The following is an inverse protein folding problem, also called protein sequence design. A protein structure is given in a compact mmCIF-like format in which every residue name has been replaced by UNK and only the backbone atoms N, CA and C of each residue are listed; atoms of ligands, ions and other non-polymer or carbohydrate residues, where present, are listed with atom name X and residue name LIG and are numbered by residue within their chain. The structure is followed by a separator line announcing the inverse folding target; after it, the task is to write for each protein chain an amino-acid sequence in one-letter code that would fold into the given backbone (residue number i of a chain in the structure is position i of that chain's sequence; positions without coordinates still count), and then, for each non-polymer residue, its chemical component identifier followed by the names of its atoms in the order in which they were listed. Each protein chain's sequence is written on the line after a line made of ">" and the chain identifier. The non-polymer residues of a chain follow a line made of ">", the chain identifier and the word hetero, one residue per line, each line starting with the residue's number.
data_IF_971426881369
#
_entry.id   IF_971426881369
#
_cell.length_a   1.000
_cell.length_b   1.000
_cell.length_c   1.000
_cell.angle_alpha   90.00
_cell.angle_beta   90.00
_cell.angle_gamma   90.00
#
_symmetry.space_group_name_H-M   'P 1'
#
loop_
_entity.id
_entity.type
_entity.pdbx_description
1 polymer ?
#
# COMPACT_ATOMS: atom_id res chain seq x y z
N UNK A 1 6.03 -32.14 39.94
CA UNK A 1 6.83 -31.20 39.19
C UNK A 1 7.54 -29.96 40.12
N UNK A 2 7.19 -30.52 41.68
CA UNK A 2 7.41 -29.38 43.19
C UNK A 2 9.29 -29.29 42.91
N UNK A 3 10.24 -30.26 42.21
CA UNK A 3 11.50 -29.69 42.40
C UNK A 3 11.78 -29.11 41.24
N UNK A 4 11.56 -29.02 39.97
CA UNK A 4 12.22 -28.36 38.81
C UNK A 4 12.65 -26.87 38.74
N UNK A 5 11.33 -26.16 39.87
CA UNK A 5 12.05 -24.70 39.61
C UNK A 5 12.49 -24.36 41.02
N UNK A 6 12.24 -24.43 42.10
CA UNK A 6 12.93 -24.32 43.42
C UNK A 6 14.31 -24.60 43.69
N UNK A 7 14.99 -25.15 42.55
CA UNK A 7 16.59 -25.71 42.76
C UNK A 7 17.56 -24.90 41.61
N UNK A 8 17.27 -23.87 41.21
CA UNK A 8 18.32 -22.91 40.30
C UNK A 8 18.09 -21.42 40.60
N UNK A 9 17.95 -21.06 41.49
CA UNK A 9 18.42 -19.30 41.60
C UNK A 9 19.08 -18.78 40.47
N UNK A 10 20.10 -19.55 39.79
CA UNK A 10 20.52 -19.19 38.50
C UNK A 10 20.13 -18.86 37.41
N UNK A 11 18.71 -19.86 37.05
CA UNK A 11 17.95 -20.04 35.74
C UNK A 11 17.05 -18.69 35.78
N UNK A 12 16.98 -18.17 37.01
CA UNK A 12 15.63 -16.51 36.65
C UNK A 12 16.88 -15.25 36.33
N UNK A 13 18.10 -15.26 37.04
CA UNK A 13 19.19 -14.18 36.81
C UNK A 13 19.63 -14.66 35.11
N UNK A 14 19.63 -16.06 34.88
CA UNK A 14 20.28 -16.39 33.00
C UNK A 14 18.81 -15.25 32.57
N UNK A 15 17.62 -15.68 32.81
CA UNK A 15 16.17 -15.12 32.29
C UNK A 15 16.32 -13.75 32.18
N UNK A 16 16.54 -13.27 33.16
CA UNK A 16 16.78 -11.61 33.28
C UNK A 16 17.92 -11.20 32.67
N UNK A 17 19.18 -12.12 32.43
CA UNK A 17 20.14 -11.76 31.83
C UNK A 17 20.13 -11.34 30.36
N UNK A 18 19.48 -12.98 29.63
CA UNK A 18 19.12 -13.15 28.41
C UNK A 18 18.44 -11.61 28.19
N UNK A 19 17.08 -11.17 28.79
CA UNK A 19 16.25 -10.56 28.37
C UNK A 19 16.74 -9.05 28.31
N UNK A 20 17.71 -8.47 28.77
CA UNK A 20 18.47 -7.77 28.79
C UNK A 20 19.52 -7.07 28.15
N UNK A 21 19.74 -8.51 27.39
CA UNK A 21 21.27 -8.22 26.19
C UNK A 21 20.62 -8.14 25.14
N UNK A 22 19.21 -8.69 25.04
CA UNK A 22 18.12 -9.26 23.93
C UNK A 22 17.75 -7.88 23.44
N UNK A 23 17.09 -6.59 24.88
CA UNK A 23 16.99 -5.28 24.58
C UNK A 23 18.42 -4.68 23.87
N UNK A 24 19.23 -4.44 24.67
CA UNK A 24 20.64 -4.02 24.15
C UNK A 24 20.43 -3.92 22.88
N UNK A 25 20.60 -5.51 22.03
CA UNK A 25 20.76 -5.80 21.00
C UNK A 25 19.87 -5.31 19.94
N UNK A 26 18.87 -5.52 20.43
CA UNK A 26 17.20 -4.74 19.86
C UNK A 26 17.39 -3.63 19.19
N UNK A 27 17.65 -2.81 20.28
CA UNK A 27 17.84 -0.98 20.57
C UNK A 27 19.22 -0.85 19.83
N UNK A 28 20.38 -1.30 19.76
CA UNK A 28 21.44 -1.17 19.16
C UNK A 28 21.01 -1.45 17.34
N UNK A 29 20.67 -2.22 17.10
CA UNK A 29 19.84 -2.62 15.34
C UNK A 29 18.92 -1.59 15.28
N UNK A 30 17.88 -0.99 15.71
CA UNK A 30 17.62 0.29 15.47
C UNK A 30 18.24 0.90 15.26
N UNK A 31 19.09 1.28 16.08
CA UNK A 31 19.86 2.56 16.17
C UNK A 31 20.90 2.82 14.82
N UNK A 32 21.11 1.09 14.46
CA UNK A 32 21.95 1.20 13.20
C UNK A 32 21.07 1.66 12.18
N UNK A 33 19.81 1.02 12.14
CA UNK A 33 19.18 1.06 11.00
C UNK A 33 18.54 2.97 11.16
N UNK A 34 18.40 3.31 11.93
CA UNK A 34 18.25 4.92 12.03
C UNK A 34 19.54 5.87 11.74
N UNK A 35 20.12 5.62 11.88
CA UNK A 35 21.84 6.66 11.97
C UNK A 35 22.37 6.46 10.14
N UNK A 36 22.25 5.52 9.48
CA UNK A 36 22.61 5.58 7.98
C UNK A 36 21.48 4.81 6.95
N UNK A 37 20.09 5.39 7.08
CA UNK A 37 19.18 5.00 6.39
C UNK A 37 19.61 5.09 5.07
N UNK A 38 19.93 3.90 3.91
CA UNK A 38 20.24 4.20 2.58
C UNK A 38 18.87 4.36 1.67
N UNK A 39 17.82 3.83 2.74
CA UNK A 39 16.95 4.65 1.69
C UNK A 39 16.09 5.60 2.28
N UNK A 40 15.43 6.32 0.80
CA UNK A 40 14.95 7.16 0.74
C UNK A 40 13.26 7.44 0.02
N UNK A 41 12.18 8.61 0.15
CA UNK A 41 10.70 8.12 -0.08
C UNK A 41 10.75 9.60 -1.24
N UNK A 42 10.57 9.45 -1.98
CA UNK A 42 10.44 10.58 -3.11
C UNK A 42 8.88 10.38 -3.34
N UNK A 43 8.54 11.92 -3.36
CA UNK A 43 7.27 12.54 -3.57
C UNK A 43 6.58 12.98 -4.79
N UNK A 44 5.80 12.83 -5.75
CA UNK A 44 5.39 13.22 -6.80
C UNK A 44 4.16 14.48 -6.71
N UNK A 45 4.09 15.06 -7.42
CA UNK A 45 3.58 16.29 -8.02
C UNK A 45 2.66 15.54 -9.27
N UNK A 46 1.15 15.75 -8.64
CA UNK A 46 0.37 15.26 -10.21
C UNK A 46 -0.19 16.48 -10.55
N UNK A 47 -0.19 16.75 -11.95
CA UNK A 47 -0.30 17.43 -12.40
C UNK A 47 -1.81 17.64 -13.34
N UNK A 48 -3.12 17.65 -12.92
CA UNK A 48 -3.96 16.84 -14.11
C UNK A 48 -4.50 18.10 -15.10
N UNK A 49 -4.85 17.76 -16.28
CA UNK A 49 -5.43 18.59 -17.21
C UNK A 49 -6.14 18.04 -17.86
N UNK A 50 -7.32 19.12 -17.54
CA UNK A 50 -8.47 18.71 -18.03
C UNK A 50 -8.63 19.41 -19.74
N UNK A 51 -8.89 18.61 -20.44
CA UNK A 51 -8.57 18.94 -22.27
C UNK A 51 -9.72 19.71 -22.82
N UNK A 52 -9.89 21.05 -23.18
CA UNK A 52 -11.25 21.64 -24.02
C UNK A 52 -11.36 21.14 -25.12
N UNK A 53 -12.56 20.23 -25.84
CA UNK A 53 -13.10 19.89 -26.48
C UNK A 53 -13.37 20.28 -27.50
N UNK A 54 -12.79 20.70 -28.60
CA UNK A 54 -13.31 21.23 -29.70
C UNK A 54 -14.48 20.40 -30.78
N UNK A 55 -14.91 20.88 -31.80
CA UNK A 55 -16.26 20.32 -32.52
C UNK A 55 -15.27 19.33 -33.15
N UNK A 56 -16.07 17.74 -32.82
CA UNK A 56 -15.78 16.16 -33.51
C UNK A 56 -15.64 16.78 -35.11
N UNK A 57 -14.77 15.90 -35.97
CA UNK A 57 -15.33 15.76 -37.21
C UNK A 57 -15.93 14.66 -37.29
N UNK A 58 -17.23 14.86 -38.16
CA UNK A 58 -18.19 13.76 -38.37
C UNK A 58 -17.82 13.15 -39.75
N UNK A 59 -18.02 12.00 -40.00
CA UNK A 59 -18.01 10.81 -41.33
C UNK A 59 -19.16 10.30 -40.90
N UNK A 60 -19.74 10.16 -42.02
CA UNK A 60 -20.61 9.38 -42.39
C UNK A 60 -21.19 8.40 -43.37
N UNK A 61 -21.16 6.96 -43.14
CA UNK A 61 -20.73 5.61 -44.09
C UNK A 61 -21.62 5.04 -44.36
N UNK A 62 -22.44 5.47 -45.53
CA UNK A 62 -23.82 4.88 -45.95
C UNK A 62 -23.83 3.16 -46.29
N UNK A 63 -22.57 2.77 -46.55
CA UNK A 63 -22.49 1.45 -46.49
C UNK A 63 -22.41 0.66 -45.53
N UNK A 64 -22.07 0.92 -44.46
CA UNK A 64 -22.20 0.45 -43.06
C UNK A 64 -23.18 1.05 -41.91
N UNK A 65 -24.19 2.34 -42.50
CA UNK A 65 -24.99 3.31 -41.87
C UNK A 65 -24.62 3.57 -40.74
N UNK A 66 -23.30 3.58 -40.48
CA UNK A 66 -22.64 4.27 -39.36
C UNK A 66 -22.18 5.55 -39.33
N UNK A 67 -22.12 6.25 -38.25
CA UNK A 67 -21.79 7.83 -37.99
C UNK A 67 -20.24 7.92 -37.19
N UNK A 68 -19.63 8.39 -37.41
CA UNK A 68 -17.89 8.23 -36.77
C UNK A 68 -17.93 9.54 -36.57
N UNK A 69 -17.42 10.29 -35.30
CA UNK A 69 -17.14 11.06 -34.58
C UNK A 69 -16.28 10.92 -33.88
N UNK A 70 -14.91 11.94 -34.80
CA UNK A 70 -13.42 11.83 -34.40
C UNK A 70 -12.94 12.81 -33.72
N UNK A 71 -12.12 13.31 -32.57
CA UNK A 71 -11.18 13.96 -32.07
C UNK A 71 -10.12 13.88 -31.83
N UNK A 72 -8.82 14.94 -32.24
CA UNK A 72 -7.34 14.79 -31.90
C UNK A 72 -7.20 15.56 -31.02
N UNK A 73 -6.74 15.37 -29.74
CA UNK A 73 -6.41 16.16 -28.78
C UNK A 73 -4.96 15.85 -28.50
N UNK A 74 -4.00 16.55 -28.74
CA UNK A 74 -2.73 16.81 -27.97
C UNK A 74 -2.61 16.73 -26.72
N UNK A 75 -1.96 15.39 -26.37
CA UNK A 75 -1.32 15.83 -24.71
C UNK A 75 -0.01 16.63 -24.44
N UNK A 76 -0.06 16.34 -23.68
CA UNK A 76 1.51 16.83 -22.68
C UNK A 76 2.45 15.59 -23.01
N UNK A 77 3.64 15.69 -23.38
CA UNK A 77 4.64 14.07 -23.24
C UNK A 77 5.48 13.85 -22.10
N UNK A 78 5.65 14.82 -21.46
CA UNK A 78 6.34 15.01 -20.23
C UNK A 78 5.77 14.59 -19.50
N UNK A 79 6.45 13.46 -18.79
CA UNK A 79 5.75 12.44 -17.57
C UNK A 79 4.34 11.97 -17.36
N UNK A 80 3.47 12.01 -18.65
CA UNK A 80 2.12 11.78 -18.70
C UNK A 80 2.01 10.26 -18.34
N UNK A 81 0.96 10.16 -17.46
CA UNK A 81 0.90 9.03 -16.72
C UNK A 81 -0.02 8.10 -16.79
N UNK A 82 -1.35 9.17 -16.89
CA UNK A 82 -2.75 8.82 -16.68
C UNK A 82 -3.76 9.53 -17.55
N UNK A 83 -4.33 8.60 -18.10
CA UNK A 83 -5.47 9.10 -19.38
C UNK A 83 -6.99 8.67 -18.75
N UNK A 84 -7.65 9.50 -18.71
CA UNK A 84 -9.38 9.27 -18.15
C UNK A 84 -9.82 9.57 -19.54
N UNK A 85 -10.83 9.09 -20.09
CA UNK A 85 -11.90 9.54 -21.07
C UNK A 85 -12.78 8.87 -20.12
N UNK A 86 -14.27 9.86 -20.31
CA UNK A 86 -15.28 9.86 -20.03
C UNK A 86 -16.22 10.32 -22.06
N UNK A 87 -16.94 9.27 -22.15
CA UNK A 87 -17.89 9.79 -23.20
C UNK A 87 -19.36 9.57 -22.68
N UNK A 88 -20.27 10.96 -22.64
CA UNK A 88 -21.75 10.91 -22.92
C UNK A 88 -22.60 10.79 -23.77
N UNK A 89 -23.74 10.78 -23.54
CA UNK A 89 -25.03 10.81 -24.15
C UNK A 89 -24.68 9.92 -25.63
N UNK A 90 -23.87 9.31 -25.45
CA UNK A 90 -23.92 7.66 -26.51
C UNK A 90 -25.11 6.87 -26.83
N UNK A 91 -25.21 6.82 -28.35
CA UNK A 91 -26.94 6.11 -28.61
C UNK A 91 -26.37 4.47 -28.14
N UNK A 92 -27.38 3.35 -28.27
CA UNK A 92 -27.18 2.16 -27.81
C UNK A 92 -26.48 1.77 -28.75
N UNK A 93 -25.80 0.57 -28.53
CA UNK A 93 -24.66 -0.25 -29.25
C UNK A 93 -23.44 0.84 -30.24
N UNK A 94 -22.92 1.58 -29.44
CA UNK A 94 -22.63 2.52 -29.76
C UNK A 94 -20.57 1.99 -29.46
N UNK A 95 -19.60 2.18 -29.95
CA UNK A 95 -18.16 2.06 -29.90
C UNK A 95 -17.53 3.18 -29.69
N UNK A 96 -16.53 3.63 -28.25
CA UNK A 96 -15.49 4.41 -28.06
C UNK A 96 -14.74 3.98 -28.66
N UNK A 97 -13.39 4.09 -28.80
CA UNK A 97 -12.27 3.70 -29.30
C UNK A 97 -11.26 5.34 -28.59
N UNK A 98 -10.28 5.00 -27.52
CA UNK A 98 -9.29 5.59 -27.34
C UNK A 98 -8.15 4.83 -28.24
N UNK A 99 -7.48 6.06 -28.97
CA UNK A 99 -6.19 5.62 -29.72
C UNK A 99 -5.39 6.42 -29.92
N UNK A 100 -3.80 5.84 -29.19
CA UNK A 100 -2.57 6.59 -29.63
C UNK A 100 -1.35 5.52 -30.13
N UNK A 101 -0.44 5.96 -30.88
CA UNK A 101 0.03 5.39 -31.60
C UNK A 101 1.68 5.07 -30.61
N UNK A 102 1.76 5.45 -29.58
CA UNK A 102 2.49 5.15 -28.32
C UNK A 102 2.43 4.32 -28.05
N UNK A 103 0.97 3.57 -27.87
CA UNK A 103 0.58 2.81 -27.54
C UNK A 103 0.33 3.03 -25.75
N UNK A 104 -1.07 2.63 -25.10
CA UNK A 104 -1.45 2.71 -23.80
C UNK A 104 -1.55 1.48 -23.19
N UNK A 105 -1.93 0.98 -22.04
CA UNK A 105 -2.29 0.36 -21.51
C UNK A 105 -3.63 0.24 -20.65
N UNK A 106 -4.57 -0.25 -20.92
CA UNK A 106 -5.85 -0.62 -20.64
C UNK A 106 -6.39 -2.07 -20.03
N UNK A 107 -7.37 -1.85 -18.81
CA UNK A 107 -8.02 -3.19 -18.77
C UNK A 107 -9.70 -2.62 -18.67
N UNK A 108 -10.44 -3.28 -18.53
CA UNK A 108 -11.74 -2.72 -17.83
C UNK A 108 -11.94 -2.67 -16.22
N UNK A 109 -10.75 -3.24 -15.10
CA UNK A 109 -10.59 -2.66 -14.13
C UNK A 109 -9.96 -1.89 -13.67
N UNK A 110 -9.10 -1.08 -14.47
CA UNK A 110 -8.00 -0.05 -13.70
C UNK A 110 -8.89 1.19 -13.72
N UNK A 111 -8.90 1.50 -12.76
CA UNK A 111 -9.31 2.58 -11.74
C UNK A 111 -10.94 2.27 -11.27
N UNK A 112 -10.95 1.01 -10.98
CA UNK A 112 -12.09 0.33 -10.18
C UNK A 112 -11.93 0.42 -9.32
N UNK A 113 -12.53 0.76 -7.81
CA UNK A 113 -12.74 -0.04 -6.80
C UNK A 113 -13.24 -1.12 -6.88
N UNK A 114 -12.52 -2.21 -6.57
CA UNK A 114 -12.69 -3.82 -6.61
C UNK A 114 -12.22 -4.49 -5.28
N UNK A 115 -13.02 -5.56 -4.68
CA UNK A 115 -12.03 -6.76 -4.01
C UNK A 115 -10.97 -7.45 -4.36
N UNK A 116 -11.37 -7.29 -5.49
CA UNK A 116 -10.01 -8.70 -6.82
C UNK A 116 -8.68 -8.09 -6.79
N UNK A 117 -8.31 -8.99 -6.66
CA UNK A 117 -6.65 -8.76 -7.23
C UNK A 117 -6.18 -8.21 -8.45
N UNK A 118 -6.04 -7.03 -9.09
CA UNK A 118 -5.99 -6.06 -10.40
C UNK A 118 -4.52 -5.88 -9.84
N UNK A 119 -4.18 -6.31 -10.77
CA UNK A 119 -2.51 -5.56 -11.61
C UNK A 119 -2.30 -5.47 -12.55
N UNK A 120 -2.05 -4.11 -13.23
CA UNK A 120 -2.18 -3.83 -14.44
C UNK A 120 -1.04 -3.85 -14.64
N UNK A 121 0.62 -4.28 -13.97
CA UNK A 121 1.33 -5.19 -14.89
C UNK A 121 1.35 -6.68 -15.55
N UNK A 122 0.50 -7.36 -15.17
CA UNK A 122 0.18 -8.36 -15.57
C UNK A 122 -1.08 -8.50 -16.14
N UNK A 123 -2.20 -7.69 -16.11
CA UNK A 123 -3.45 -7.45 -16.23
C UNK A 123 -4.05 -6.87 -17.88
N UNK A 124 -3.27 -5.38 -17.76
CA UNK A 124 -3.59 -4.15 -18.59
C UNK A 124 -2.73 -4.96 -20.09
N UNK A 125 -3.46 -4.75 -20.96
CA UNK A 125 -2.79 -5.04 -22.73
C UNK A 125 -2.16 -3.67 -22.84
N UNK A 126 -1.30 -3.72 -23.29
CA UNK A 126 -0.92 -2.30 -24.42
C UNK A 126 -0.74 -2.97 -25.63
N UNK A 127 -2.17 -1.62 -26.37
CA UNK A 127 -2.59 -1.84 -27.27
C UNK A 127 -2.35 -0.15 -27.78
N UNK A 128 -2.32 0.05 -29.15
CA UNK A 128 -2.60 1.56 -29.94
C UNK A 128 -3.59 1.73 -29.83
N UNK A 129 -5.05 1.12 -29.65
CA UNK A 129 -6.41 1.11 -29.56
C UNK A 129 -7.42 0.21 -28.82
N UNK A 130 -8.16 0.85 -28.00
CA UNK A 130 -8.85 0.86 -26.43
C UNK A 130 -10.38 0.77 -26.93
N UNK A 131 -11.08 -0.53 -27.37
CA UNK A 131 -12.44 -0.10 -27.48
C UNK A 131 -13.46 -0.35 -25.76
N UNK A 132 -14.38 -0.06 -25.95
CA UNK A 132 -15.31 -0.38 -25.63
C UNK A 132 -16.93 0.14 -25.74
N UNK A 133 -17.44 -1.28 -26.11
CA UNK A 133 -19.07 -0.94 -26.36
C UNK A 133 -19.85 -0.53 -25.54
N UNK A 134 -20.87 0.24 -25.78
CA UNK A 134 -22.02 0.71 -25.07
C UNK A 134 -23.74 -0.13 -25.40
N UNK A 135 -23.77 -1.28 -24.83
CA UNK A 135 -24.71 -1.89 -25.29
C UNK A 135 -25.92 -1.24 -25.01
N UNK A 136 -26.35 -0.06 -23.98
CA UNK A 136 -28.05 0.01 -23.66
C UNK A 136 -27.72 1.84 -24.57
N UNK A 137 -26.78 2.26 -24.34
CA UNK A 137 -26.18 3.43 -24.18
C UNK A 137 -25.71 4.78 -23.19
N UNK A 138 -25.72 5.63 -22.90
CA UNK A 138 -25.53 6.77 -22.03
C UNK A 138 -24.06 6.64 -21.62
N UNK A 139 -23.06 6.48 -20.67
CA UNK A 139 -22.02 6.73 -20.21
C UNK A 139 -20.96 5.76 -20.04
N UNK A 140 -19.61 5.73 -21.22
CA UNK A 140 -18.47 5.20 -20.93
C UNK A 140 -17.77 5.68 -20.74
N UNK A 141 -16.46 4.90 -19.61
CA UNK A 141 -15.40 5.50 -19.11
C UNK A 141 -14.22 4.47 -19.57
N UNK A 142 -13.23 5.22 -20.19
CA UNK A 142 -11.99 4.46 -20.25
C UNK A 142 -10.84 4.77 -19.38
N UNK A 143 -9.90 4.30 -18.73
CA UNK A 143 -9.02 4.81 -18.24
C UNK A 143 -7.56 4.15 -18.58
N UNK A 144 -7.15 4.96 -18.85
CA UNK A 144 -5.45 4.08 -19.52
C UNK A 144 -4.45 4.80 -19.12
N UNK A 145 -3.26 4.04 -19.04
CA UNK A 145 -1.95 4.42 -18.74
C UNK A 145 -0.63 4.25 -19.83
N UNK A 146 0.57 5.00 -19.54
CA UNK A 146 1.39 5.42 -20.47
C UNK A 146 2.35 3.95 -20.05
N UNK A 147 2.56 4.07 -18.78
CA UNK A 147 3.52 2.61 -18.30
C UNK A 147 2.32 2.16 -16.91
N UNK A 148 2.97 0.72 -16.83
CA UNK A 148 2.31 0.13 -15.84
C UNK A 148 3.45 0.15 -14.49
N UNK A 149 4.32 1.21 -14.99
CA UNK A 149 5.96 0.80 -13.60
C UNK A 149 4.96 1.79 -12.51
N UNK A 150 4.75 1.46 -11.53
CA UNK A 150 4.31 2.06 -10.02
C UNK A 150 5.34 3.47 -10.08
N UNK A 151 6.41 3.43 -9.98
CA UNK A 151 7.63 3.66 -9.53
C UNK A 151 7.24 5.62 -10.13
N UNK A 152 6.72 5.49 -11.14
CA UNK A 152 6.14 6.70 -11.72
C UNK A 152 5.49 7.15 -11.09
N UNK A 153 4.51 6.87 -10.34
CA UNK A 153 2.97 7.91 -9.90
C UNK A 153 2.78 7.39 -8.36
N UNK A 154 2.56 8.54 -7.18
CA UNK A 154 2.16 7.97 -5.96
C UNK A 154 3.06 7.66 -5.26
N UNK A 155 3.94 8.47 -5.53
CA UNK A 155 5.26 8.64 -4.28
C UNK A 155 6.61 7.08 -4.91
N UNK A 156 7.50 6.87 -3.86
CA UNK A 156 7.67 5.34 -3.80
C UNK A 156 8.81 5.75 -3.30
N UNK A 157 10.22 4.59 -3.25
CA UNK A 157 11.27 4.64 -2.12
C UNK A 157 12.38 4.00 -2.95
N UNK A 158 13.43 4.82 -2.92
CA UNK A 158 14.64 4.37 -3.71
C UNK A 158 16.05 3.97 -2.76
N UNK A 159 16.89 3.33 -3.03
CA UNK A 159 18.32 2.98 -2.54
C UNK A 159 19.22 4.28 -2.85
N UNK A 160 20.46 4.88 -2.17
CA UNK A 160 21.28 5.88 -2.19
C UNK A 160 22.58 5.88 -1.24
N UNK A 161 23.54 5.88 -1.41
CA UNK A 161 24.71 6.11 -0.52
C UNK A 161 24.72 7.36 0.19
N UNK A 162 23.76 8.88 -0.52
CA UNK A 162 23.17 10.23 0.06
C UNK A 162 22.20 10.49 -0.95
N UNK A 163 21.71 11.69 -0.51
CA UNK A 163 20.72 12.18 -0.91
C UNK A 163 20.38 12.77 -2.52
N UNK A 164 22.09 12.43 -3.05
CA UNK A 164 22.32 13.47 -4.52
C UNK A 164 21.94 12.06 -5.12
N UNK A 165 22.82 10.91 -5.04
CA UNK A 165 22.79 9.89 -5.26
C UNK A 165 21.24 9.34 -5.42
N UNK A 166 20.12 9.46 -4.60
CA UNK A 166 19.17 9.32 -4.70
C UNK A 166 17.93 9.72 -4.73
N UNK A 167 18.42 11.38 -4.99
CA UNK A 167 17.75 12.14 -6.03
C UNK A 167 17.69 11.85 -7.37
N UNK A 168 18.74 11.87 -8.03
CA UNK A 168 19.07 11.53 -9.42
C UNK A 168 18.64 9.88 -9.39
N UNK A 169 18.46 8.70 -8.92
CA UNK A 169 17.81 7.88 -8.97
C UNK A 169 16.41 7.67 -9.15
N UNK A 170 15.34 8.54 -8.54
CA UNK A 170 14.34 8.92 -8.10
C UNK A 170 13.98 9.56 -9.38
N UNK A 171 14.43 10.64 -9.80
CA UNK A 171 14.22 11.45 -11.32
C UNK A 171 14.70 10.42 -12.40
N UNK A 172 15.29 9.64 -12.25
CA UNK A 172 15.36 8.61 -13.60
C UNK A 172 14.38 7.56 -13.71
N UNK A 173 13.39 7.34 -12.35
CA UNK A 173 12.43 6.07 -12.17
C UNK A 173 11.54 7.19 -12.93
N UNK A 174 11.17 8.03 -12.25
CA UNK A 174 9.88 9.05 -12.91
C UNK A 174 9.77 9.62 -13.99
N UNK A 175 10.86 10.66 -14.52
CA UNK A 175 11.48 11.19 -16.17
C UNK A 175 10.83 10.17 -16.82
N UNK A 176 9.71 10.86 -17.60
CA UNK A 176 9.46 9.34 -18.73
C UNK A 176 8.63 10.45 -20.04
N UNK A 177 9.28 10.29 -21.13
CA UNK A 177 8.39 10.96 -22.47
C UNK A 177 7.64 10.00 -23.03
N UNK A 178 6.57 10.22 -22.98
CA UNK A 178 5.18 9.36 -23.89
C UNK A 178 5.35 10.21 -25.26
N UNK A 179 5.63 9.53 -26.73
CA UNK A 179 6.13 10.19 -27.51
C UNK A 179 5.37 9.13 -28.13
N UNK A 180 4.44 8.97 -29.42
CA UNK A 180 3.84 10.58 -29.66
C UNK A 180 2.60 10.98 -29.06
N UNK A 181 2.41 12.09 -27.86
CA UNK A 181 1.64 12.34 -27.20
C UNK A 181 0.21 12.96 -28.02
N UNK A 182 -0.05 12.34 -28.60
CA UNK A 182 -1.54 12.50 -29.51
C UNK A 182 -2.30 11.53 -29.21
N UNK A 183 -3.57 12.03 -29.09
CA UNK A 183 -4.62 11.38 -28.83
C UNK A 183 -5.53 11.41 -29.36
N UNK A 184 -6.08 10.24 -29.80
CA UNK A 184 -7.73 10.10 -30.94
C UNK A 184 -8.29 9.31 -30.02
N UNK A 185 -9.68 10.56 -29.88
CA UNK A 185 -10.89 9.58 -29.56
C UNK A 185 -11.94 9.39 -30.64
N UNK A 186 -12.57 7.95 -31.14
CA UNK A 186 -13.62 7.61 -31.93
C UNK A 186 -14.32 7.31 -31.30
N UNK A 187 -15.94 7.84 -31.85
CA UNK A 187 -16.63 7.26 -31.15
C UNK A 187 -18.01 6.88 -32.70
N UNK A 188 -17.82 5.62 -32.74
CA UNK A 188 -18.88 4.72 -34.08
C UNK A 188 -20.16 4.37 -33.60
N UNK A 189 -21.12 5.39 -34.20
CA UNK A 189 -22.94 5.55 -33.95
C UNK A 189 -23.76 4.62 -35.08
N UNK A 190 -24.48 3.66 -35.11
CA UNK A 190 -25.45 3.08 -36.05
C UNK A 190 -26.65 4.53 -36.56
N UNK A 191 -26.97 4.55 -37.64
CA UNK A 191 -27.56 5.45 -38.39
C UNK A 191 -26.49 6.95 -38.60
N UNK A 192 -27.20 8.10 -39.70
CA UNK A 192 -26.97 9.30 -39.37
C UNK A 192 -27.55 9.93 -38.54
N UNK A 193 -26.50 9.93 -37.71
CA UNK A 193 -26.61 11.10 -36.76
C UNK A 193 -25.81 12.63 -36.77
N UNK A 194 -26.79 13.49 -36.24
CA UNK A 194 -26.67 14.60 -36.42
C UNK A 194 -26.01 15.31 -35.04
N UNK A 195 -26.56 14.78 -34.28
CA UNK A 195 -26.33 15.15 -32.86
C UNK A 195 -24.33 14.72 -32.07
N UNK A 196 -24.24 15.44 -32.17
CA UNK A 196 -22.92 15.02 -31.56
C UNK A 196 -22.62 14.24 -30.12
N UNK A 197 -21.79 13.97 -29.75
CA UNK A 197 -22.06 13.07 -28.38
C UNK A 197 -20.82 13.60 -27.71
N UNK A 198 -20.93 14.15 -26.52
CA UNK A 198 -19.88 14.61 -25.29
C UNK A 198 -18.82 13.87 -24.64
N UNK A 199 -17.60 14.23 -24.81
CA UNK A 199 -16.61 13.46 -24.25
C UNK A 199 -15.60 14.79 -23.44
N UNK A 200 -14.87 14.26 -22.27
CA UNK A 200 -14.59 14.60 -21.36
C UNK A 200 -12.98 14.17 -21.21
N UNK A 201 -12.10 14.47 -21.37
CA UNK A 201 -10.57 14.08 -21.49
C UNK A 201 -9.86 14.62 -20.43
N UNK A 202 -9.21 13.73 -19.77
CA UNK A 202 -8.54 14.18 -18.25
C UNK A 202 -6.96 13.92 -18.88
N UNK A 203 -6.22 14.13 -18.20
CA UNK A 203 -4.38 13.18 -18.70
C UNK A 203 -3.89 14.19 -17.52
N UNK A 204 -2.75 12.98 -16.57
CA UNK A 204 -2.18 13.29 -15.27
C UNK A 204 -1.19 13.58 -15.48
N UNK A 205 0.20 14.47 -15.20
CA UNK A 205 1.11 14.43 -15.84
C UNK A 205 2.28 14.77 -14.11
N UNK A 206 3.06 13.60 -13.63
CA UNK A 206 3.14 13.22 -12.67
C UNK A 206 4.96 13.81 -12.65
N UNK A 207 5.40 14.73 -12.07
CA UNK A 207 6.48 15.30 -11.69
C UNK A 207 7.45 14.65 -10.17
N UNK A 208 8.67 14.65 -10.03
CA UNK A 208 9.37 14.75 -9.09
C UNK A 208 9.07 16.19 -8.22
N UNK A 209 8.63 15.79 -7.03
CA UNK A 209 8.38 17.18 -5.63
C UNK A 209 9.89 17.25 -4.56
N UNK A 210 9.94 16.32 -3.88
CA UNK A 210 10.84 16.03 -3.11
C UNK A 210 11.48 14.72 -2.51
N UNK A 211 12.38 15.02 -1.49
CA UNK A 211 13.21 13.58 -1.64
C UNK A 211 13.58 13.80 -0.24
N UNK A 212 13.47 12.47 1.12
CA UNK A 212 13.52 12.49 2.54
C UNK A 212 13.87 11.19 2.47
N UNK A 213 14.62 11.30 3.93
CA UNK A 213 15.64 10.41 4.53
C UNK A 213 14.52 9.13 5.24
N UNK A 214 14.66 8.21 4.81
CA UNK A 214 13.36 7.07 5.48
C UNK A 214 13.95 7.30 7.22
N UNK A 215 13.00 7.88 7.72
CA UNK A 215 13.19 8.16 9.19
C UNK A 215 11.92 7.10 9.98
N UNK A 216 12.55 5.69 10.77
CA UNK A 216 11.20 5.11 11.78
C UNK A 216 11.48 6.06 12.97
N UNK A 217 10.18 6.42 13.73
CA UNK A 217 9.75 6.84 15.01
C UNK A 217 10.76 6.01 15.55
N UNK A 218 12.00 6.28 16.31
CA UNK A 218 12.58 4.84 17.22
C UNK A 218 11.63 5.04 18.68
N UNK A 219 11.42 6.24 19.01
CA UNK A 219 10.48 6.30 20.46
C UNK A 219 8.97 5.66 20.55
N UNK A 220 8.16 5.70 18.93
CA UNK A 220 7.15 5.11 19.17
C UNK A 220 7.64 3.40 19.17
N UNK A 221 8.31 3.59 18.12
CA UNK A 221 8.62 1.91 17.50
C UNK A 221 9.44 1.16 18.50
N UNK A 222 10.12 1.95 19.89
CA UNK A 222 10.42 1.25 20.83
C UNK A 222 9.94 1.27 22.36
N UNK A 223 8.82 1.80 22.11
CA UNK A 223 7.04 1.63 23.29
C UNK A 223 6.86 0.50 22.32
N UNK A 224 6.23 0.31 20.95
CA UNK A 224 5.88 -1.12 20.92
C UNK A 224 6.26 -1.87 20.98
N UNK A 225 7.92 -1.90 20.79
CA UNK A 225 8.15 -3.25 21.32
C UNK A 225 8.70 -3.61 22.39
N UNK A 226 8.62 -2.76 23.49
CA UNK A 226 8.50 -2.67 24.60
C UNK A 226 7.58 -2.56 25.33
N UNK A 227 5.96 -3.27 25.13
CA UNK A 227 5.05 -2.81 25.40
C UNK A 227 4.76 -4.87 25.00
N UNK A 228 5.28 -5.36 24.07
CA UNK A 228 5.09 -6.33 23.37
C UNK A 228 5.54 -7.60 24.35
N UNK A 229 7.57 -6.97 24.66
CA UNK A 229 8.17 -7.88 25.80
C UNK A 229 7.69 -8.16 26.79
N UNK A 230 7.00 -6.72 27.44
CA UNK A 230 6.02 -6.89 29.08
C UNK A 230 4.92 -7.49 28.55
N UNK A 231 4.14 -7.94 27.51
CA UNK A 231 3.21 -8.33 27.62
C UNK A 231 3.55 -10.30 27.45
N UNK A 232 4.71 -10.40 26.68
CA UNK A 232 5.09 -11.88 26.63
C UNK A 232 5.93 -11.76 28.27
N UNK A 233 6.26 -10.96 28.58
CA UNK A 233 7.01 -11.47 29.98
C UNK A 233 5.51 -11.76 30.88
N UNK A 234 4.77 -10.64 30.82
CA UNK A 234 3.60 -10.90 32.03
C UNK A 234 2.80 -12.25 31.62
N UNK A 235 2.28 -12.38 30.44
CA UNK A 235 1.52 -13.95 30.51
C UNK A 235 2.92 -15.12 30.78
N UNK A 236 4.23 -15.16 30.86
CA UNK A 236 4.49 -16.26 31.48
C UNK A 236 4.86 -15.95 32.80
N UNK A 237 5.10 -14.82 33.30
CA UNK A 237 5.31 -15.00 34.95
C UNK A 237 4.09 -14.30 36.02
N UNK A 238 2.88 -14.11 35.47
CA UNK A 238 2.01 -14.04 35.94
C UNK A 238 1.41 -15.21 36.56
N UNK A 239 1.33 -16.05 35.74
CA UNK A 239 0.91 -17.32 35.88
C UNK A 239 1.96 -18.70 37.07
N UNK A 240 2.92 -17.57 36.95
CA UNK A 240 4.83 -18.57 37.70
C UNK A 240 4.52 -18.29 38.75
N UNK A 241 4.46 -16.95 39.47
CA UNK A 241 4.24 -16.20 40.58
C UNK A 241 3.22 -16.23 41.25
N UNK A 242 2.30 -16.39 40.77
CA UNK A 242 0.29 -16.66 41.87
C UNK A 242 0.64 -18.22 41.86
N UNK A 243 1.21 -19.25 41.22
CA UNK A 243 1.45 -20.76 41.47
C UNK A 243 2.51 -20.86 42.86
N UNK A 244 3.46 -20.07 42.78
CA UNK A 244 4.25 -19.78 43.69
C UNK A 244 3.90 -18.91 45.06
N UNK A 245 3.67 -18.20 44.84
CA UNK A 245 2.92 -17.18 46.21
C UNK A 245 1.46 -18.12 46.99
N UNK A 246 1.11 -19.03 46.08
CA UNK A 246 0.06 -19.88 46.86
C UNK A 246 0.59 -20.76 47.28
N UNK A 247 1.85 -21.12 46.45
CA UNK A 247 2.23 -22.57 47.11
C UNK A 247 2.86 -22.46 48.70
N UNK A 248 3.48 -21.07 48.67
CA UNK A 248 4.16 -20.47 49.76
C UNK A 248 3.49 -19.74 50.74
N UNK A 249 2.13 -19.63 50.59
CA UNK A 249 1.07 -18.83 51.44
C UNK A 249 0.83 -20.53 52.08
N UNK A 250 0.49 -21.72 51.38
CA UNK A 250 -0.07 -22.74 51.47
C UNK A 250 1.22 -23.32 52.66
N UNK A 251 2.87 -23.21 52.56
CA UNK A 251 3.60 -24.11 52.96
C UNK A 251 3.95 -23.24 54.39
N UNK A 252 4.03 -21.76 54.77
CA UNK A 252 3.66 -20.98 55.71
C UNK A 252 2.73 -21.34 56.88
N UNK A 253 0.79 -21.64 56.48
CA UNK A 253 0.01 -22.04 56.84
C UNK A 253 0.24 -23.38 57.31
N UNK A 254 0.97 -24.45 56.59
CA UNK A 254 0.99 -25.72 57.34
C UNK A 254 2.06 -25.81 58.38
N UNK A 255 2.90 -24.92 58.03
CA UNK A 255 4.05 -24.89 59.23
C UNK A 255 3.45 -24.64 60.54
N UNK A 256 2.66 -22.89 60.48
CA UNK A 256 1.93 -23.16 61.78
C UNK A 256 1.37 -23.74 62.44
N UNK A 257 0.25 -24.68 61.54
CA UNK A 257 -0.73 -25.75 62.30
C UNK A 257 0.22 -26.72 62.88
N UNK A 258 1.94 -27.27 62.24
CA UNK A 258 2.37 -27.93 62.85
C UNK A 258 2.71 -27.81 64.18
N UNK A 259 3.26 -26.41 63.99
CA UNK A 259 3.53 -26.32 65.39
C UNK A 259 2.86 -25.82 66.65
N UNK A 260 1.18 -25.51 65.93
CA UNK A 260 0.04 -25.01 67.12
C UNK A 260 0.05 -26.85 67.37
N UNK A 261 0.05 -27.75 66.63
CA UNK A 261 -0.31 -29.50 66.80
C UNK A 261 0.62 -29.41 67.84
N UNK A 262 2.32 -29.44 67.95
CA UNK A 262 3.00 -29.77 68.42
C UNK A 262 2.98 -29.34 70.25
N UNK A 263 2.50 -27.69 70.01
CA UNK A 263 2.20 -27.30 71.75
C UNK A 263 0.90 -27.75 72.48
N UNK A 264 0.23 -28.43 71.18
CA UNK A 264 -1.25 -29.02 71.93
C UNK A 264 -0.83 -30.46 72.57
N UNK A 265 0.29 -31.06 72.12
CA UNK A 265 0.59 -32.57 71.98
C UNK A 265 1.52 -32.17 73.66
N UNK A 266 2.64 -31.78 73.49
CA UNK A 266 3.17 -31.17 74.54
C UNK A 266 2.38 -30.57 75.81
N UNK A 267 1.06 -29.80 75.83
CA UNK A 267 0.17 -29.34 77.14
C UNK A 267 -0.41 -30.44 77.06
N UNK A 268 -0.65 -31.77 76.30
CA UNK A 268 -1.34 -32.58 76.97
C UNK A 268 -0.16 -33.68 77.62
N UNK A 269 0.64 -33.99 77.66
CA UNK A 269 1.85 -34.83 78.35
C UNK A 269 2.38 -34.13 79.32
N UNK A 270 1.92 -33.00 79.69
CA UNK A 270 2.27 -32.73 81.08
C UNK A 270 0.98 -32.11 82.20
N UNK A 271 -0.14 -32.75 81.44
CA UNK A 271 -0.99 -33.07 82.92
C UNK A 271 -1.32 -34.28 83.35
#
# INVERSE_FOLDING_TARGET
>A
MKKALAQNPNLLRTLMGLSVTLILLLSYAVYGATVSPSYYLYTTESNETDHEINEPTRIYQESSNTTIWAWNIPANSSNLTWIHLTAVDLSAQSKVKLINSAGLYSHRLLGVESDQAFSCAEQCQKNSTHEVESNDGGTVVIHALTSYDPARRNNGTVYGADIQEATEKARDLIEYEHSPSSLRVEITETGDRITTPEIILVTVNEEFDSIAVFSVDAATEFLWALAAVVGCFSMVLIPSFTVYFAAKAKENKDRLKLEQSEEQVKASLEK
#
